data_IF_080632341397
#
_entry.id   IF_080632341397
#
_cell.length_a   1.000
_cell.length_b   1.000
_cell.length_c   1.000
_cell.angle_alpha   90.00
_cell.angle_beta   90.00
_cell.angle_gamma   90.00
#
_symmetry.space_group_name_H-M   'P 1'
#
loop_
_entity.id
_entity.type
_entity.pdbx_description
1 polymer ?
#
# COMPACT_ATOMS: atom_id res chain seq x y z
N UNK A 1 27.25 -19.08 -23.40
CA UNK A 1 26.20 -19.94 -22.54
C UNK A 1 24.93 -19.76 -23.12
N UNK A 2 24.33 -21.11 -22.97
CA UNK A 2 22.77 -21.04 -24.03
C UNK A 2 22.08 -20.61 -22.02
N UNK A 3 20.90 -19.90 -23.03
CA UNK A 3 20.01 -18.80 -22.60
C UNK A 3 19.57 -19.97 -21.37
N UNK A 4 18.89 -21.20 -21.15
CA UNK A 4 18.83 -21.63 -20.48
C UNK A 4 19.47 -21.99 -19.17
N UNK A 5 20.67 -21.55 -19.23
CA UNK A 5 21.78 -21.96 -18.13
C UNK A 5 21.74 -20.32 -17.43
N UNK A 6 21.17 -19.65 -18.09
CA UNK A 6 21.71 -18.04 -17.79
C UNK A 6 20.24 -18.02 -16.94
N UNK A 7 19.18 -18.45 -17.29
CA UNK A 7 17.44 -18.73 -16.98
C UNK A 7 17.57 -19.57 -15.39
N UNK A 8 18.23 -20.49 -15.51
CA UNK A 8 18.50 -21.63 -14.42
C UNK A 8 19.45 -20.78 -13.43
N UNK A 9 20.46 -20.31 -13.98
CA UNK A 9 21.43 -19.07 -12.87
C UNK A 9 20.95 -17.97 -12.07
N UNK A 10 19.67 -17.75 -12.79
CA UNK A 10 18.71 -16.37 -12.51
C UNK A 10 17.49 -17.09 -11.17
N UNK A 11 17.29 -18.07 -11.91
CA UNK A 11 16.08 -18.93 -10.49
C UNK A 11 16.67 -19.44 -9.34
N UNK A 12 17.89 -19.90 -9.14
CA UNK A 12 18.85 -19.93 -8.32
C UNK A 12 19.52 -19.02 -7.44
N UNK A 13 19.28 -18.19 -8.24
CA UNK A 13 20.06 -16.33 -7.38
C UNK A 13 18.90 -16.23 -6.89
N UNK A 14 17.56 -16.17 -7.19
CA UNK A 14 16.20 -15.57 -6.33
C UNK A 14 16.21 -16.36 -4.94
N UNK A 15 15.99 -17.71 -5.34
CA UNK A 15 15.36 -18.63 -4.46
C UNK A 15 17.31 -18.94 -3.42
N UNK A 16 18.24 -18.28 -3.56
CA UNK A 16 19.25 -18.14 -2.76
C UNK A 16 18.72 -17.18 -1.54
N UNK A 17 18.79 -15.73 -2.52
CA UNK A 17 18.07 -14.57 -2.20
C UNK A 17 16.61 -14.76 -0.84
N UNK A 18 15.83 -15.65 -1.20
CA UNK A 18 14.41 -15.84 -0.79
C UNK A 18 15.03 -16.57 0.37
N UNK A 19 16.11 -17.45 0.53
CA UNK A 19 16.30 -18.27 1.83
C UNK A 19 17.09 -17.26 2.84
N UNK A 20 17.85 -16.81 2.52
CA UNK A 20 18.83 -15.70 2.93
C UNK A 20 18.09 -14.36 4.08
N UNK A 21 16.80 -13.98 2.83
CA UNK A 21 15.58 -13.10 3.71
C UNK A 21 15.06 -13.89 5.04
N UNK A 22 14.49 -15.36 4.55
CA UNK A 22 13.97 -16.26 5.69
C UNK A 22 14.99 -16.16 6.90
N UNK A 23 16.07 -16.56 6.29
CA UNK A 23 17.00 -16.74 7.48
C UNK A 23 17.43 -15.57 8.52
N UNK A 24 17.26 -14.49 7.89
CA UNK A 24 17.53 -12.76 8.81
C UNK A 24 16.42 -12.67 9.12
N UNK A 25 14.83 -12.72 8.72
CA UNK A 25 13.52 -12.70 9.18
C UNK A 25 14.16 -13.71 10.56
N UNK A 26 13.58 -15.17 10.82
CA UNK A 26 14.08 -15.76 11.74
C UNK A 26 14.79 -15.74 12.99
N UNK A 27 15.94 -15.58 12.27
CA UNK A 27 17.58 -14.98 13.61
C UNK A 27 17.23 -13.28 14.46
N UNK A 28 16.37 -12.86 13.42
CA UNK A 28 16.15 -11.28 14.16
C UNK A 28 14.67 -11.54 15.32
N UNK A 29 14.27 -12.82 15.54
CA UNK A 29 13.21 -13.27 16.61
C UNK A 29 12.98 -13.95 17.74
N UNK A 30 12.50 -13.66 18.70
CA UNK A 30 13.15 -14.32 20.02
C UNK A 30 12.31 -15.96 20.32
N UNK A 31 13.24 -16.45 20.94
CA UNK A 31 12.47 -17.87 20.98
C UNK A 31 10.78 -18.12 21.64
N UNK A 32 10.67 -16.94 22.26
CA UNK A 32 8.96 -17.25 22.21
C UNK A 32 8.03 -17.26 20.63
N UNK A 33 8.43 -16.34 20.05
CA UNK A 33 7.60 -16.59 18.65
C UNK A 33 8.31 -18.06 18.00
N UNK A 34 9.55 -18.47 18.03
CA UNK A 34 9.42 -20.10 17.81
C UNK A 34 8.62 -20.94 17.64
N UNK A 35 8.83 -20.66 19.34
CA UNK A 35 7.86 -22.10 19.95
C UNK A 35 6.38 -21.44 19.94
N UNK A 36 5.85 -20.40 19.79
CA UNK A 36 4.27 -20.77 19.42
C UNK A 36 3.95 -20.18 18.36
N UNK A 37 4.94 -19.99 17.27
CA UNK A 37 4.04 -19.36 15.84
C UNK A 37 4.93 -20.80 14.89
N UNK A 38 6.24 -21.28 15.18
CA UNK A 38 6.89 -21.90 13.89
C UNK A 38 7.10 -23.54 14.79
N UNK A 39 6.79 -23.41 16.33
CA UNK A 39 6.80 -25.09 16.58
C UNK A 39 5.83 -25.30 17.06
N UNK A 40 4.63 -24.48 17.05
CA UNK A 40 3.66 -25.39 17.43
C UNK A 40 3.05 -26.43 17.13
N UNK A 41 2.55 -27.59 18.07
CA UNK A 41 1.97 -28.94 17.80
C UNK A 41 0.84 -28.88 17.06
N UNK A 42 -0.15 -27.76 16.76
CA UNK A 42 -1.29 -27.41 16.34
C UNK A 42 -1.21 -26.27 15.41
N UNK A 43 -0.17 -26.40 15.17
CA UNK A 43 0.46 -25.13 13.38
C UNK A 43 -0.27 -25.67 12.06
N UNK A 44 -1.82 -25.55 12.06
CA UNK A 44 -2.56 -25.62 10.48
C UNK A 44 -2.82 -24.46 9.76
N UNK A 45 -1.78 -23.83 9.16
CA UNK A 45 -1.89 -22.90 8.55
C UNK A 45 -3.04 -23.21 7.29
N UNK A 46 -3.55 -22.10 6.62
CA UNK A 46 -4.67 -22.28 5.26
C UNK A 46 -4.65 -21.09 4.54
N UNK A 47 -4.63 -21.63 3.30
CA UNK A 47 -4.71 -20.34 2.18
C UNK A 47 -5.67 -19.85 2.12
N UNK A 48 -5.64 -18.59 1.67
CA UNK A 48 -6.71 -17.31 2.20
C UNK A 48 -7.87 -17.60 1.51
N UNK A 49 -7.72 -18.60 0.45
CA UNK A 49 -8.76 -18.85 -0.61
C UNK A 49 -10.02 -19.97 0.40
N UNK A 50 -9.44 -20.60 1.66
CA UNK A 50 -9.88 -21.58 2.67
C UNK A 50 -10.49 -20.79 3.40
N UNK A 51 -9.23 -19.82 3.83
CA UNK A 51 -9.91 -19.21 5.12
C UNK A 51 -11.11 -18.32 4.52
N UNK A 52 -11.36 -17.86 3.70
CA UNK A 52 -12.64 -16.85 3.49
C UNK A 52 -13.83 -17.85 2.91
N UNK A 53 -13.45 -19.22 2.77
CA UNK A 53 -14.72 -20.31 2.14
C UNK A 53 -15.19 -20.43 3.53
N UNK A 54 -14.40 -20.53 4.36
CA UNK A 54 -14.54 -20.58 5.83
C UNK A 54 -15.48 -19.48 6.83
N UNK A 55 -14.64 -18.37 6.14
CA UNK A 55 -15.76 -17.38 7.06
C UNK A 55 -17.15 -16.98 6.42
N UNK A 56 -17.33 -17.60 4.59
CA UNK A 56 -18.84 -17.77 4.55
C UNK A 56 -19.45 -18.72 5.22
N UNK A 57 -19.31 -19.37 5.13
CA UNK A 57 -20.32 -20.87 6.07
C UNK A 57 -20.83 -19.54 7.49
N UNK A 58 -20.02 -18.92 8.12
CA UNK A 58 -20.41 -17.96 9.26
C UNK A 58 -21.10 -16.97 8.97
N UNK A 59 -21.51 -16.43 7.40
CA UNK A 59 -22.29 -15.19 6.96
C UNK A 59 -21.34 -14.18 7.09
N UNK A 60 -19.83 -14.31 6.93
CA UNK A 60 -19.30 -13.16 6.85
C UNK A 60 -18.40 -13.07 5.35
N UNK A 61 -17.64 -12.24 4.95
CA UNK A 61 -17.20 -12.15 4.07
C UNK A 61 -16.11 -10.84 4.22
N UNK A 62 -14.73 -11.32 2.82
CA UNK A 62 -13.53 -10.48 2.92
C UNK A 62 -14.15 -8.85 2.24
N UNK A 63 -13.76 -8.13 3.52
CA UNK A 63 -13.51 -6.74 3.48
C UNK A 63 -12.41 -6.02 2.21
N UNK A 64 -11.08 -6.40 2.94
CA UNK A 64 -9.82 -5.97 2.99
C UNK A 64 -9.01 -6.62 3.87
N UNK A 65 -7.50 -5.86 3.66
CA UNK A 65 -6.33 -6.01 5.06
C UNK A 65 -6.41 -4.84 5.25
N UNK A 66 -5.85 -4.85 6.85
CA UNK A 66 -5.66 -3.25 7.51
C UNK A 66 -4.87 -2.69 6.89
N UNK A 67 -3.72 -3.55 6.20
CA UNK A 67 -2.37 -2.47 5.30
C UNK A 67 -2.86 -3.03 4.34
N UNK A 68 -3.73 -1.23 3.45
CA UNK A 68 -4.60 -1.57 1.96
C UNK A 68 -3.54 -1.76 1.08
N UNK A 69 -2.18 -1.67 1.33
CA UNK A 69 -1.47 -1.09 0.50
C UNK A 69 -1.07 -2.52 -0.52
N UNK A 70 -1.13 -3.65 0.80
CA UNK A 70 -0.86 -5.21 0.76
C UNK A 70 -1.92 -6.02 -0.15
N UNK A 71 -2.97 -5.34 -0.73
CA UNK A 71 -4.07 -5.62 -1.94
C UNK A 71 -4.19 -5.37 -2.71
N UNK A 72 -3.57 -3.57 -3.26
CA UNK A 72 -3.19 -3.02 -4.14
C UNK A 72 -2.05 -3.63 -5.07
N UNK A 73 -2.58 -4.55 -6.34
CA UNK A 73 -2.06 -5.23 -7.55
C UNK A 73 -1.18 -4.15 -8.18
N UNK A 74 -1.46 -3.15 -8.51
CA UNK A 74 -0.67 -2.18 -8.99
C UNK A 74 1.01 -1.68 -8.40
N UNK A 75 1.04 -2.03 -6.90
CA UNK A 75 2.32 -2.10 -6.41
C UNK A 75 3.49 -3.35 -6.62
N UNK A 76 2.48 -4.14 -7.82
CA UNK A 76 3.15 -5.48 -8.36
C UNK A 76 3.94 -4.69 -9.87
N UNK A 77 5.10 -5.50 -9.87
CA UNK A 77 5.31 -4.98 -11.67
C UNK A 77 4.23 -5.22 -12.60
N UNK A 78 4.19 -4.25 -13.56
CA UNK A 78 2.84 -4.31 -14.62
C UNK A 78 2.21 -5.72 -15.36
N UNK A 79 3.43 -6.30 -15.91
CA UNK A 79 3.37 -7.31 -16.55
C UNK A 79 3.19 -8.96 -15.32
N UNK A 80 3.32 -8.25 -14.09
CA UNK A 80 2.75 -9.57 -13.08
C UNK A 80 1.16 -9.07 -12.79
N UNK A 81 0.62 -7.97 -12.34
CA UNK A 81 -0.49 -7.34 -11.90
C UNK A 81 -0.90 -7.83 -13.06
N UNK A 82 -1.01 -7.73 -14.50
CA UNK A 82 -1.76 -7.55 -16.16
C UNK A 82 -1.77 -9.37 -15.65
N UNK A 83 -0.73 -10.43 -15.71
CA UNK A 83 -1.23 -11.88 -15.33
C UNK A 83 -1.80 -12.34 -14.35
N UNK A 84 -1.98 -11.58 -13.16
CA UNK A 84 -2.52 -12.19 -12.12
C UNK A 84 -4.00 -11.99 -11.83
N UNK A 85 -4.21 -10.44 -12.40
CA UNK A 85 -5.56 -9.90 -13.29
C UNK A 85 -6.23 -11.24 -14.29
N UNK A 86 -5.65 -11.63 -15.48
CA UNK A 86 -6.29 -12.37 -16.39
C UNK A 86 -6.34 -13.80 -15.99
N UNK A 87 -5.93 -13.94 -15.04
CA UNK A 87 -6.03 -15.73 -14.18
C UNK A 87 -6.88 -15.48 -13.65
N UNK A 88 -6.95 -14.57 -12.98
CA UNK A 88 -8.68 -14.46 -11.62
C UNK A 88 -9.78 -14.05 -11.56
N UNK A 89 -10.34 -14.56 -10.92
CA UNK A 89 -12.47 -14.90 -11.41
C UNK A 89 -12.93 -13.58 -10.26
N UNK A 90 -12.19 -13.96 -9.62
CA UNK A 90 -13.16 -12.62 -8.40
C UNK A 90 -11.45 -11.80 -7.38
N UNK A 91 -11.74 -11.59 -6.47
CA UNK A 91 -11.17 -10.57 -6.02
C UNK A 91 -9.94 -11.23 -4.99
N UNK A 92 -10.72 -12.65 -4.44
CA UNK A 92 -10.43 -13.83 -3.59
C UNK A 92 -9.02 -14.07 -4.18
N UNK A 93 -9.53 -14.60 -5.48
CA UNK A 93 -8.56 -15.52 -6.24
C UNK A 93 -7.24 -14.47 -6.75
N UNK A 94 -7.15 -13.53 -6.83
CA UNK A 94 -6.40 -12.11 -7.04
C UNK A 94 -5.37 -11.98 -5.80
N UNK A 95 -6.23 -12.16 -5.01
CA UNK A 95 -5.35 -12.13 -3.11
C UNK A 95 -4.55 -13.13 -3.16
N UNK A 96 -5.58 -14.14 -3.37
CA UNK A 96 -4.29 -15.56 -3.36
C UNK A 96 -3.15 -15.51 -4.30
N UNK A 97 -3.37 -15.07 -5.20
CA UNK A 97 -2.18 -15.27 -6.22
C UNK A 97 -0.95 -14.20 -5.61
N UNK A 98 -1.26 -12.77 -5.47
CA UNK A 98 -0.57 -12.24 -4.80
C UNK A 98 0.18 -12.78 -3.77
N UNK A 99 -0.48 -13.62 -2.60
CA UNK A 99 0.43 -14.22 -1.65
C UNK A 99 1.39 -15.46 -2.38
N UNK A 100 0.98 -16.07 -3.38
CA UNK A 100 1.98 -16.91 -4.02
C UNK A 100 3.18 -16.24 -4.62
N UNK A 101 2.51 -14.88 -5.40
CA UNK A 101 4.09 -14.45 -6.05
C UNK A 101 4.62 -13.27 -4.50
N UNK A 102 4.45 -13.04 -3.66
CA UNK A 102 5.06 -12.26 -2.77
C UNK A 102 5.56 -13.00 -1.64
N UNK A 103 5.47 -14.75 -1.69
CA UNK A 103 5.10 -15.02 -0.35
C UNK A 103 4.82 -14.86 0.84
N UNK A 104 3.87 -14.18 0.68
CA UNK A 104 3.24 -14.30 2.38
C UNK A 104 2.89 -14.60 2.93
N UNK A 105 3.07 -14.63 4.55
CA UNK A 105 3.06 -15.83 4.92
C UNK A 105 2.06 -15.28 6.23
N UNK A 106 1.74 -14.04 6.34
CA UNK A 106 0.72 -13.85 7.57
C UNK A 106 0.19 -12.48 6.54
N UNK A 107 -1.35 -12.63 6.85
CA UNK A 107 -2.33 -11.85 6.67
C UNK A 107 -3.33 -10.85 7.28
N UNK A 108 -3.05 -9.88 7.36
CA UNK A 108 -4.12 -9.06 8.42
C UNK A 108 -6.00 -8.45 8.24
N UNK A 109 -6.40 -9.67 8.01
CA UNK A 109 -8.04 -10.12 7.13
C UNK A 109 -9.07 -9.28 8.08
N UNK A 110 -9.09 -8.38 7.14
CA UNK A 110 -10.46 -7.83 8.26
C UNK A 110 -11.82 -8.64 7.02
N UNK A 111 -12.88 -9.14 8.78
CA UNK A 111 -14.25 -9.35 7.75
C UNK A 111 -15.20 -8.68 8.39
N UNK A 112 -16.33 -8.40 7.22
CA UNK A 112 -17.74 -8.01 7.47
C UNK A 112 -18.82 -9.20 7.35
N UNK A 113 -19.89 -8.60 7.73
CA UNK A 113 -21.38 -9.37 7.19
C UNK A 113 -21.72 -9.34 5.86
N UNK A 114 -21.89 -10.53 5.41
CA UNK A 114 -22.67 -10.95 4.13
C UNK A 114 -23.53 -10.07 3.49
N UNK A 115 -24.48 -9.72 4.51
CA UNK A 115 -25.43 -8.30 4.05
C UNK A 115 -24.66 -6.95 3.47
N UNK A 116 -23.39 -6.90 4.15
CA UNK A 116 -22.96 -5.79 3.74
C UNK A 116 -22.97 -5.09 2.14
N UNK A 117 -23.45 -4.70 1.47
CA UNK A 117 -22.56 -3.86 -0.36
C UNK A 117 -21.44 -3.23 -0.33
N UNK A 118 -20.24 -4.32 -0.86
CA UNK A 118 -18.90 -3.83 -0.76
C UNK A 118 -18.68 -3.07 -1.95
N UNK A 119 -18.51 -2.07 -2.10
CA UNK A 119 -17.51 -1.48 -3.00
C UNK A 119 -16.10 -1.48 -3.37
N UNK A 120 -15.60 -2.59 -3.92
CA UNK A 120 -14.36 -2.60 -3.60
C UNK A 120 -13.71 -2.09 -4.57
N UNK A 121 -13.96 -0.96 -5.43
CA UNK A 121 -12.93 0.06 -6.46
C UNK A 121 -12.50 0.98 -5.24
N UNK A 122 -11.24 1.78 -4.95
CA UNK A 122 -11.05 2.82 -4.07
C UNK A 122 -10.82 3.87 -5.47
N UNK A 123 -11.85 4.56 -5.31
CA UNK A 123 -11.52 5.54 -6.12
C UNK A 123 -10.80 7.19 -5.28
N UNK A 124 -10.25 7.77 -6.29
CA UNK A 124 -9.51 8.73 -5.79
C UNK A 124 -10.64 9.54 -4.93
N UNK A 125 -11.61 9.90 -5.53
CA UNK A 125 -12.96 10.80 -4.38
C UNK A 125 -13.19 10.62 -3.58
N UNK A 126 -13.21 9.21 -2.83
CA UNK A 126 -12.55 8.62 -0.94
C UNK A 126 -12.08 9.82 -0.39
N UNK A 127 -11.07 10.40 -0.86
CA UNK A 127 -9.98 11.38 -0.43
C UNK A 127 -10.70 12.17 0.17
N UNK A 128 -11.83 12.86 -0.37
CA UNK A 128 -12.73 14.03 -0.36
C UNK A 128 -13.70 13.96 1.39
N UNK A 129 -13.80 12.27 1.39
CA UNK A 129 -15.27 12.16 2.69
C UNK A 129 -13.66 12.11 4.30
N UNK A 130 -12.52 11.92 3.94
CA UNK A 130 -11.68 11.31 4.92
C UNK A 130 -11.13 12.69 5.81
N UNK A 131 -10.51 12.10 6.67
CA UNK A 131 -9.52 13.67 7.13
C UNK A 131 -8.32 12.71 7.50
N UNK A 132 -7.29 13.44 7.02
CA UNK A 132 -5.93 13.01 6.31
C UNK A 132 -4.69 13.95 7.46
N UNK A 133 -3.64 12.66 7.88
CA UNK A 133 -2.47 13.12 8.03
C UNK A 133 -1.51 12.32 7.79
N UNK A 134 -0.58 12.95 7.78
CA UNK A 134 1.15 12.49 7.71
C UNK A 134 2.16 13.16 8.64
N UNK A 135 3.28 11.78 9.30
CA UNK A 135 4.26 12.32 9.74
C UNK A 135 5.44 12.86 8.57
N UNK A 136 4.75 12.51 7.62
CA UNK A 136 6.19 12.39 6.34
C UNK A 136 6.85 13.92 6.38
N UNK A 137 8.31 13.66 6.05
CA UNK A 137 8.86 14.98 6.33
C UNK A 137 10.05 14.93 4.55
N UNK A 138 10.17 16.20 4.52
CA UNK A 138 10.72 16.82 2.70
C UNK A 138 12.29 16.08 3.36
N UNK A 139 12.79 15.30 2.16
CA UNK A 139 14.31 14.53 2.22
C UNK A 139 14.96 15.93 1.58
N UNK A 140 14.73 16.92 1.51
CA UNK A 140 16.20 18.39 1.41
C UNK A 140 15.40 19.17 2.11
N UNK A 141 16.12 20.15 2.80
CA UNK A 141 15.68 21.17 3.04
C UNK A 141 14.75 22.57 2.78
N UNK A 142 15.03 22.08 1.32
CA UNK A 142 14.45 23.84 0.32
C UNK A 142 13.58 23.03 -0.57
N UNK A 143 12.43 22.86 0.05
CA UNK A 143 11.64 22.42 -1.38
C UNK A 143 11.12 23.76 -2.02
N UNK A 144 10.82 23.60 -3.09
CA UNK A 144 10.89 24.50 -3.98
C UNK A 144 9.43 24.53 -4.33
N UNK A 145 8.20 24.68 -3.99
CA UNK A 145 6.63 23.99 -4.23
C UNK A 145 6.66 24.60 -5.69
N UNK A 146 6.30 26.05 -5.75
CA UNK A 146 6.06 26.80 -6.42
C UNK A 146 6.16 26.04 -8.35
N UNK A 147 7.66 25.53 -8.37
CA UNK A 147 8.34 24.92 -9.63
C UNK A 147 7.69 23.34 -9.61
N UNK A 148 8.14 22.99 -10.66
CA UNK A 148 8.21 21.53 -11.34
C UNK A 148 8.60 20.62 -10.88
N UNK A 149 9.59 20.46 -9.84
CA UNK A 149 10.62 20.35 -9.47
C UNK A 149 10.13 19.06 -8.74
N UNK A 150 10.76 18.10 -9.01
CA UNK A 150 10.33 16.70 -8.11
C UNK A 150 10.98 16.58 -6.11
N UNK A 151 10.07 16.44 -5.30
CA UNK A 151 10.12 16.48 -4.00
C UNK A 151 9.90 15.53 -3.39
N UNK A 152 11.01 14.82 -2.81
CA UNK A 152 10.45 13.64 -1.96
C UNK A 152 10.46 13.92 -0.49
N UNK A 153 9.17 13.20 0.10
CA UNK A 153 8.98 12.88 1.63
C UNK A 153 8.76 11.66 2.33
N UNK A 154 9.59 11.16 3.11
CA UNK A 154 9.94 9.89 4.07
C UNK A 154 9.27 10.26 5.17
N UNK A 155 8.00 8.76 5.37
CA UNK A 155 7.63 8.78 6.16
C UNK A 155 8.99 8.13 7.54
N UNK A 156 8.20 7.55 8.55
CA UNK A 156 8.95 7.40 9.82
C UNK A 156 9.29 5.80 9.60
N UNK A 157 8.39 5.11 8.58
CA UNK A 157 8.78 3.47 8.20
C UNK A 157 9.36 3.32 7.03
N UNK A 158 10.08 4.56 7.06
CA UNK A 158 11.10 4.84 5.60
C UNK A 158 10.65 4.70 4.25
N UNK A 159 9.17 4.45 4.19
CA UNK A 159 8.09 4.64 2.52
C UNK A 159 8.78 6.39 1.96
N UNK A 160 8.81 6.74 0.83
CA UNK A 160 9.42 7.67 0.28
C UNK A 160 8.16 7.96 -0.64
N UNK A 161 7.49 8.86 -0.79
CA UNK A 161 6.59 9.58 -1.80
C UNK A 161 7.00 10.57 -2.58
N UNK A 162 7.13 10.39 -3.97
CA UNK A 162 7.57 11.62 -4.42
C UNK A 162 6.22 12.45 -5.30
N UNK A 163 6.73 13.64 -5.77
CA UNK A 163 5.92 14.28 -6.42
C UNK A 163 6.33 15.57 -6.67
N UNK A 164 6.03 15.93 -8.26
CA UNK A 164 6.64 17.41 -8.70
C UNK A 164 5.25 18.21 -8.83
N UNK A 165 4.00 17.45 -8.27
CA UNK A 165 2.93 18.73 -8.59
C UNK A 165 2.48 19.62 -7.43
N UNK A 166 2.23 21.02 -7.89
CA UNK A 166 3.04 22.18 -6.70
C UNK A 166 1.96 21.64 -5.45
N UNK A 167 0.56 21.65 -6.11
CA UNK A 167 -0.80 21.32 -4.28
C UNK A 167 -0.46 20.32 -3.68
N UNK A 168 0.20 19.03 -5.02
CA UNK A 168 0.86 18.01 -3.53
C UNK A 168 1.61 18.33 -2.30
N UNK A 169 2.73 18.76 -3.36
CA UNK A 169 4.10 19.27 -2.41
C UNK A 169 3.61 20.00 -1.04
N UNK A 170 2.46 21.58 -1.59
CA UNK A 170 2.23 21.99 -0.36
C UNK A 170 1.14 21.43 0.56
N UNK A 171 0.56 20.52 0.02
CA UNK A 171 -0.23 19.47 0.95
C UNK A 171 0.55 18.79 1.74
N UNK A 172 1.53 17.89 1.55
CA UNK A 172 2.36 17.32 2.05
C UNK A 172 3.08 17.95 3.66
N UNK A 173 3.38 19.04 3.04
CA UNK A 173 4.13 20.05 3.81
C UNK A 173 3.46 20.89 5.17
N UNK A 174 1.99 21.03 4.61
CA UNK A 174 1.13 21.38 5.66
C UNK A 174 0.49 20.24 6.50
N UNK A 175 0.70 19.15 6.02
CA UNK A 175 0.44 18.03 6.60
C UNK A 175 1.10 17.27 7.73
N UNK A 176 2.53 17.77 7.61
CA UNK A 176 3.51 17.22 8.03
C UNK A 176 3.76 18.40 9.21
N UNK A 177 3.64 19.68 8.97
CA UNK A 177 3.03 21.06 9.87
C UNK A 177 1.87 20.67 11.08
N UNK A 178 1.18 19.85 10.33
CA UNK A 178 -0.31 19.52 11.60
C UNK A 178 0.16 18.74 12.10
N UNK A 179 1.12 17.51 12.03
CA UNK A 179 1.31 16.30 12.67
C UNK A 179 0.99 16.36 14.19
N UNK A 180 0.34 15.86 14.83
CA UNK A 180 -0.63 14.44 14.48
C UNK A 180 -1.68 14.86 14.33
N UNK A 181 -2.11 16.05 14.22
CA UNK A 181 -3.56 16.33 13.95
C UNK A 181 -4.25 16.12 12.33
N UNK A 182 -5.09 15.38 12.24
CA UNK A 182 -5.92 15.14 11.06
C UNK A 182 -6.22 16.74 10.25
N UNK A 183 -6.36 16.88 9.00
CA UNK A 183 -7.23 17.87 8.36
C UNK A 183 -7.99 17.41 7.40
N UNK A 184 -9.48 17.68 7.85
CA UNK A 184 -10.12 17.28 6.71
C UNK A 184 -9.59 17.72 4.56
N UNK A 185 -10.06 16.91 3.69
CA UNK A 185 -9.61 16.95 2.30
C UNK A 185 -10.13 18.75 2.16
N UNK A 186 -11.12 19.12 2.60
CA UNK A 186 -11.82 20.49 2.10
C UNK A 186 -10.62 21.44 3.02
N UNK A 187 -10.22 21.42 3.93
CA UNK A 187 -9.12 22.27 4.63
C UNK A 187 -7.49 22.19 4.41
N UNK A 188 -7.30 20.74 4.05
CA UNK A 188 -6.31 20.56 3.16
C UNK A 188 -5.94 20.97 2.33
N UNK A 189 -6.85 21.15 1.41
CA UNK A 189 -6.74 21.88 0.04
C UNK A 189 -6.77 23.18 0.06
N UNK A 190 -7.57 24.55 1.10
CA UNK A 190 -7.68 24.90 1.48
C UNK A 190 -5.81 25.89 1.52
N UNK A 191 -5.90 25.15 2.71
CA UNK A 191 -4.08 25.83 3.37
C UNK A 191 -3.19 25.16 2.33
N UNK A 192 -3.10 24.64 1.34
CA UNK A 192 -2.28 24.07 0.22
C UNK A 192 -2.11 24.81 -0.32
N UNK A 193 -3.26 25.48 -1.53
CA UNK A 193 -3.47 26.52 -1.85
C UNK A 193 -2.99 27.78 -1.35
N UNK A 194 -3.62 28.22 -0.07
CA UNK A 194 -3.15 29.40 0.16
C UNK A 194 -1.43 29.44 0.75
N UNK A 195 -0.73 28.22 0.28
CA UNK A 195 1.20 28.18 0.66
C UNK A 195 1.56 28.34 -0.71
N UNK A 196 0.70 28.67 -2.06
CA UNK A 196 1.45 28.02 -3.21
C UNK A 196 1.77 29.81 -4.12
N UNK A 197 1.20 30.57 -3.06
CA UNK A 197 1.15 32.38 -3.42
C UNK A 197 0.76 32.46 -4.99
N UNK A 198 -0.26 31.71 -5.09
CA UNK A 198 -0.63 31.72 -6.75
C UNK A 198 -2.18 32.72 -6.25
N UNK A 199 -2.27 33.86 -6.51
CA UNK A 199 -3.33 34.49 -6.42
C UNK A 199 -4.87 33.92 -7.39
N UNK A 200 -4.54 33.11 -8.15
CA UNK A 200 -5.45 32.43 -8.98
C UNK A 200 -6.66 31.54 -8.50
N UNK A 201 -7.55 31.29 -8.49
CA UNK A 201 -8.31 30.29 -7.58
C UNK A 201 -7.84 28.83 -8.89
N UNK A 202 -8.03 27.61 -8.11
CA UNK A 202 -7.85 26.38 -8.03
C UNK A 202 -8.77 25.72 -9.16
N UNK A 203 -8.15 25.26 -10.22
CA UNK A 203 -8.71 24.78 -10.85
C UNK A 203 -10.14 23.65 -10.63
N UNK A 204 -10.69 22.97 -11.03
CA UNK A 204 -11.66 22.37 -10.57
C UNK A 204 -10.92 20.36 -10.80
N UNK A 205 -9.52 20.95 -11.46
CA UNK A 205 -8.87 18.98 -11.67
C UNK A 205 -7.71 19.57 -10.29
N UNK A 206 -7.18 20.40 -10.05
CA UNK A 206 -6.36 20.48 -8.93
C UNK A 206 -6.99 19.79 -7.71
N UNK A 207 -7.89 19.74 -7.16
CA UNK A 207 -8.49 18.56 -5.77
C UNK A 207 -8.32 17.18 -6.31
N UNK A 208 -8.92 16.87 -7.72
CA UNK A 208 -8.88 15.66 -8.20
C UNK A 208 -7.81 14.69 -7.75
N UNK A 209 -6.76 15.70 -9.36
CA UNK A 209 -5.58 15.32 -8.84
C UNK A 209 -5.00 15.23 -7.53
N UNK A 210 -4.60 16.17 -6.45
CA UNK A 210 -4.42 15.86 -5.27
C UNK A 210 -4.50 14.85 -4.48
N UNK A 211 -6.40 14.74 -4.74
CA UNK A 211 -6.80 13.30 -4.05
C UNK A 211 -6.37 11.72 -4.96
N UNK A 212 -5.88 11.95 -6.08
CA UNK A 212 -5.03 10.67 -6.77
C UNK A 212 -3.53 10.55 -6.31
N UNK A 213 -3.15 11.72 -5.68
CA UNK A 213 -1.50 11.53 -5.40
C UNK A 213 -1.83 10.93 -3.73
N UNK A 214 -2.88 11.64 -2.97
CA UNK A 214 -2.62 11.01 -1.66
C UNK A 214 -3.47 9.72 -1.44
N UNK A 215 -4.25 9.24 -2.42
CA UNK A 215 -4.44 7.58 -2.82
C UNK A 215 -3.11 7.32 -2.78
N UNK A 216 -2.56 7.62 -4.04
CA UNK A 216 -0.98 6.58 -4.25
C UNK A 216 -0.07 6.89 -2.74
N UNK A 217 0.04 7.80 -2.16
CA UNK A 217 0.98 8.21 -1.43
C UNK A 217 0.59 7.07 -0.33
N UNK A 218 -0.72 6.92 -0.12
CA UNK A 218 -1.42 6.38 0.93
C UNK A 218 -0.93 4.41 0.67
N UNK A 219 -1.30 3.84 -0.70
CA UNK A 219 -1.17 2.42 -1.30
C UNK A 219 0.40 2.27 -1.86
#
# INVERSE_FOLDING_TARGET
VPESNLAYSNLLKQYAGFLTGEHESISGRNDAFFIHDELEEDNNPVYFSQFIEHAALNALQYLGEADVASMVDRNLPPEVSDTLVSFSKNAVELEQYMDFYSNRAFRETILCRQQVNLTRKIEPEIMQSLFIGSSAIPVTSDVEIDKNARVSFRCHDGAVFTSDHPLTKAAMLCLNENWPLMLSFAELVSQSHARLNDAQPLSPQEPQMLAANLLKAYT
#
